data_IF_665566971260
#
_entry.id   IF_665566971260
#
_cell.length_a   1.000
_cell.length_b   1.000
_cell.length_c   1.000
_cell.angle_alpha   90.00
_cell.angle_beta   90.00
_cell.angle_gamma   90.00
#
_symmetry.space_group_name_H-M   'P 1'
#
loop_
_entity.id
_entity.type
_entity.pdbx_description
1 polymer ?
#
# COMPACT_ATOMS: atom_id res chain seq x y z
N UNK A 1 -5.78 15.63 17.90
CA UNK A 1 -5.17 14.84 17.43
C UNK A 1 -4.71 13.72 18.24
N UNK A 2 -4.68 12.26 18.21
CA UNK A 2 -3.98 11.74 19.16
C UNK A 2 -2.28 11.91 19.43
N UNK A 3 -1.90 11.71 20.32
CA UNK A 3 -0.43 12.22 20.14
C UNK A 3 0.68 10.89 19.51
N UNK A 4 0.13 10.25 19.48
CA UNK A 4 0.66 8.99 18.67
C UNK A 4 0.48 8.84 17.24
N UNK A 5 -0.51 9.76 16.31
CA UNK A 5 -0.71 9.77 15.25
C UNK A 5 0.22 9.64 14.08
N UNK A 6 1.67 10.59 14.47
CA UNK A 6 2.27 10.36 13.13
C UNK A 6 2.68 9.26 13.49
N UNK A 7 3.27 8.72 14.55
CA UNK A 7 3.51 7.29 14.77
C UNK A 7 2.97 6.09 14.01
N UNK A 8 1.69 6.01 14.33
CA UNK A 8 0.92 5.14 14.04
C UNK A 8 0.54 5.63 12.11
N UNK A 9 0.93 6.55 11.38
CA UNK A 9 0.57 6.59 9.84
C UNK A 9 2.20 6.44 9.46
N UNK A 10 3.30 6.43 10.27
CA UNK A 10 4.48 5.93 10.07
C UNK A 10 4.65 4.25 9.85
N UNK A 11 4.49 3.81 11.02
CA UNK A 11 4.59 2.29 11.16
C UNK A 11 3.46 1.79 10.67
N UNK A 12 2.37 2.22 10.18
CA UNK A 12 1.37 1.21 9.66
C UNK A 12 1.58 1.41 7.89
N UNK A 13 1.62 2.60 7.49
CA UNK A 13 2.05 2.73 6.06
C UNK A 13 3.30 1.56 5.31
N UNK A 14 4.52 1.54 6.18
CA UNK A 14 5.09 0.43 5.46
C UNK A 14 4.77 -0.54 5.84
N UNK A 15 3.90 -1.39 6.10
CA UNK A 15 3.21 -2.12 6.30
C UNK A 15 2.26 -2.39 5.25
N UNK A 16 1.61 -1.92 3.78
CA UNK A 16 1.13 -1.93 3.42
C UNK A 16 1.14 -2.54 2.09
N UNK A 17 1.70 -3.78 2.27
CA UNK A 17 1.70 -5.30 1.05
C UNK A 17 1.50 -6.78 1.82
N UNK A 18 1.27 -7.26 0.45
CA UNK A 18 1.61 -8.73 0.98
C UNK A 18 0.15 -9.56 1.79
N UNK A 19 -0.84 -8.80 1.26
CA UNK A 19 -2.17 -9.11 1.88
C UNK A 19 -3.38 -10.16 1.60
N UNK A 20 -2.73 -11.51 1.28
CA UNK A 20 -3.40 -12.68 0.10
C UNK A 20 -2.05 -14.01 0.63
N UNK A 21 -2.93 -15.05 1.20
CA UNK A 21 -2.14 -16.15 0.15
C UNK A 21 -1.81 -16.42 -0.67
N UNK A 22 -0.73 -17.84 -1.22
CA UNK A 22 -0.58 -18.93 -2.39
C UNK A 22 -0.82 -20.25 -1.76
N UNK A 23 -1.22 -20.90 -3.35
CA UNK A 23 -1.75 -22.29 -3.11
C UNK A 23 -1.02 -23.20 -4.63
N UNK A 24 -0.27 -23.70 -4.71
CA UNK A 24 0.12 -24.39 -5.42
C UNK A 24 1.05 -23.73 -6.34
N UNK A 25 1.56 -22.49 -6.41
CA UNK A 25 2.26 -21.48 -7.36
C UNK A 25 0.84 -20.46 -8.00
N UNK A 26 -0.12 -20.54 -7.41
CA UNK A 26 -1.41 -19.34 -7.67
C UNK A 26 -1.70 -18.20 -6.35
N UNK A 27 -2.05 -17.38 -6.85
CA UNK A 27 -3.40 -17.65 -5.95
C UNK A 27 -3.92 -17.56 -5.22
N UNK A 28 -4.39 -17.72 -3.89
CA UNK A 28 -5.44 -18.55 -3.64
C UNK A 28 -6.79 -17.23 -3.06
N UNK A 29 -5.65 -16.83 -1.71
CA UNK A 29 -7.46 -16.40 -0.88
C UNK A 29 -6.57 -14.75 -0.59
N UNK A 30 -7.12 -13.76 -0.11
CA UNK A 30 -7.18 -12.39 0.32
C UNK A 30 -6.95 -12.93 2.08
N UNK A 31 -6.30 -11.92 3.05
CA UNK A 31 -6.37 -12.19 4.33
C UNK A 31 -8.12 -11.33 4.44
N UNK A 32 -8.86 -12.24 5.01
CA UNK A 32 -10.00 -11.97 6.03
C UNK A 32 -10.48 -12.53 6.85
N UNK A 33 -10.02 -12.36 8.12
CA UNK A 33 -9.90 -12.32 9.17
C UNK A 33 -10.49 -11.21 10.63
N UNK A 34 -11.54 -12.25 11.22
CA UNK A 34 -12.23 -11.38 12.19
C UNK A 34 -10.91 -10.44 13.60
N UNK A 35 -11.44 -9.32 13.69
CA UNK A 35 -10.72 -8.22 14.33
C UNK A 35 -11.65 -7.05 15.27
N UNK A 36 -11.80 -7.12 16.56
CA UNK A 36 -12.23 -6.66 17.61
C UNK A 36 -13.88 -7.15 17.27
N UNK A 37 -14.00 -8.06 16.60
CA UNK A 37 -15.47 -8.83 16.44
C UNK A 37 -16.35 -8.39 14.71
N UNK A 38 -15.22 -7.77 13.90
CA UNK A 38 -15.43 -7.43 12.75
C UNK A 38 -14.79 -8.18 12.12
N UNK A 39 -15.27 -8.96 10.64
CA UNK A 39 -14.34 -9.23 9.45
C UNK A 39 -14.06 -8.42 8.70
N UNK A 40 -12.30 -8.19 8.72
CA UNK A 40 -11.79 -7.36 7.99
C UNK A 40 -11.17 -7.76 7.20
N UNK A 41 -10.54 -7.34 6.32
CA UNK A 41 -10.02 -7.70 4.80
C UNK A 41 -8.89 -6.92 4.81
N UNK A 42 -7.75 -7.41 4.13
CA UNK A 42 -6.10 -7.25 3.54
C UNK A 42 -6.12 -5.58 4.45
N UNK A 43 -6.10 -4.36 4.05
CA UNK A 43 -4.87 -3.60 4.65
C UNK A 43 -5.92 -2.78 5.72
N UNK A 44 -7.96 -3.33 5.32
CA UNK A 44 -8.72 -2.53 6.45
C UNK A 44 -8.48 -3.59 7.88
N UNK A 45 -7.94 -4.53 8.05
CA UNK A 45 -7.14 -5.70 8.98
C UNK A 45 -6.48 -4.75 9.51
N UNK A 46 -5.21 -4.85 9.12
CA UNK A 46 -3.85 -3.68 9.26
C UNK A 46 -4.52 -2.35 10.18
N UNK A 47 -5.24 -1.84 9.46
CA UNK A 47 -5.17 -0.22 9.91
C UNK A 47 -5.80 -0.62 11.17
N UNK A 48 -7.01 -2.01 12.03
CA UNK A 48 -7.48 -2.07 12.79
C UNK A 48 -6.48 -2.43 14.09
N UNK A 49 -4.98 -3.54 13.30
CA UNK A 49 -4.40 -4.21 13.89
C UNK A 49 -3.67 -3.08 14.81
N UNK A 50 -3.06 -1.68 13.98
CA UNK A 50 -2.47 -0.45 14.48
C UNK A 50 -3.10 0.08 15.04
N UNK A 51 -4.50 0.38 14.93
CA UNK A 51 -5.28 1.24 15.87
C UNK A 51 -5.56 0.47 17.47
N UNK A 52 -5.79 -0.56 17.17
CA UNK A 52 -5.72 -1.70 18.58
C UNK A 52 -4.21 -1.40 19.17
N UNK A 53 -3.30 -1.13 18.35
CA UNK A 53 -2.01 -1.02 18.97
C UNK A 53 -1.81 0.19 19.70
N UNK A 54 -2.08 1.27 19.10
CA UNK A 54 -2.47 2.49 19.67
C UNK A 54 -2.83 2.97 20.96
N UNK A 55 -4.15 2.47 20.86
CA UNK A 55 -5.22 2.50 22.18
C UNK A 55 -4.71 1.92 22.82
N UNK A 56 -4.19 0.48 23.18
CA UNK A 56 -3.77 -0.33 24.10
C UNK A 56 -2.05 -0.80 24.51
N UNK A 57 -0.98 0.17 23.77
CA UNK A 57 0.14 -0.36 23.90
C UNK A 57 1.21 0.90 22.60
N UNK A 58 0.55 1.68 22.85
CA UNK A 58 1.24 3.10 22.05
C UNK A 58 2.95 3.11 21.66
N UNK A 59 3.62 2.59 22.62
CA UNK A 59 4.94 2.02 22.40
C UNK A 59 5.52 1.46 21.26
N UNK A 60 5.06 0.27 20.42
CA UNK A 60 4.62 -0.33 19.77
C UNK A 60 5.01 1.07 18.41
N UNK A 61 4.36 1.92 18.14
CA UNK A 61 4.63 2.24 16.82
C UNK A 61 5.37 3.47 17.24
N UNK A 62 5.72 3.66 18.32
CA UNK A 62 7.43 4.44 18.57
C UNK A 62 8.42 3.63 17.63
N UNK A 63 9.61 4.38 17.21
CA UNK A 63 10.81 3.87 16.74
C UNK A 63 11.45 3.03 17.35
N UNK A 64 11.89 3.41 18.58
CA UNK A 64 11.88 2.09 19.70
C UNK A 64 11.41 1.06 19.71
N UNK A 65 10.09 0.86 19.95
CA UNK A 65 9.04 -0.29 19.48
C UNK A 65 9.18 -0.91 18.52
N UNK A 66 9.04 -0.17 17.08
CA UNK A 66 9.47 -0.97 15.80
C UNK A 66 11.09 -1.53 16.18
N UNK A 67 11.87 -0.98 16.57
CA UNK A 67 13.30 -1.59 16.03
C UNK A 67 13.95 -2.87 17.14
N UNK A 68 12.78 -2.76 18.11
CA UNK A 68 12.65 -3.86 19.46
C UNK A 68 12.24 -4.98 19.21
N UNK A 69 10.64 -4.93 18.94
CA UNK A 69 10.05 -5.49 18.86
C UNK A 69 10.50 -7.09 18.26
N UNK A 70 10.13 -7.73 18.93
CA UNK A 70 10.46 -9.32 18.95
C UNK A 70 9.38 -10.24 18.03
N UNK A 71 9.86 -11.49 17.18
CA UNK A 71 8.80 -12.03 16.38
C UNK A 71 7.62 -12.40 16.73
N UNK A 72 7.71 -13.11 18.37
CA UNK A 72 6.64 -13.34 19.16
C UNK A 72 5.40 -12.07 19.48
N UNK A 73 6.40 -10.66 19.97
CA UNK A 73 5.21 -9.94 20.36
C UNK A 73 4.59 -9.34 18.51
N UNK A 74 5.42 -9.66 17.62
CA UNK A 74 4.72 -9.16 16.42
C UNK A 74 3.74 -9.84 16.05
N UNK A 75 3.81 -11.35 16.25
CA UNK A 75 2.69 -12.23 16.02
C UNK A 75 1.43 -12.03 16.87
N UNK A 76 2.03 -11.89 18.15
CA UNK A 76 0.60 -11.58 19.22
C UNK A 76 -0.24 -9.97 18.67
N UNK A 77 0.42 -8.97 18.30
CA UNK A 77 -0.20 -8.18 17.67
C UNK A 77 -0.78 -8.18 16.69
N UNK A 78 -0.93 -9.27 15.88
CA UNK A 78 -1.44 -9.45 14.45
C UNK A 78 -2.24 -10.16 14.29
N UNK A 79 -2.70 -11.75 15.42
CA UNK A 79 -3.03 -12.28 15.73
C UNK A 79 -4.80 -11.64 15.62
N UNK A 80 -5.66 -12.49 15.17
CA UNK A 80 -7.15 -12.24 15.01
C UNK A 80 -7.80 -12.50 16.67
N UNK A 81 -8.79 -12.07 16.18
CA UNK A 81 -9.87 -12.56 18.10
C UNK A 81 -9.88 -13.62 18.71
N UNK A 82 -9.27 -14.91 17.99
CA UNK A 82 -8.71 -15.94 18.61
C UNK A 82 -7.20 -16.05 18.96
N UNK A 83 -6.61 -15.30 18.92
CA UNK A 83 -5.14 -14.95 18.75
C UNK A 83 -4.39 -15.94 17.47
N UNK A 84 -5.05 -16.68 16.55
CA UNK A 84 -4.40 -16.78 15.51
C UNK A 84 -3.61 -16.52 14.37
N UNK A 85 -2.47 -16.76 13.97
CA UNK A 85 -1.62 -15.86 12.86
C UNK A 85 -2.62 -16.38 11.68
N UNK A 86 -2.94 -14.87 11.37
CA UNK A 86 -3.77 -14.79 10.08
C UNK A 86 -2.64 -14.20 8.92
N UNK A 87 -1.62 -13.63 9.51
CA UNK A 87 -1.27 -12.52 8.39
C UNK A 87 -0.22 -13.68 7.40
N UNK A 88 -0.43 -13.57 5.78
CA UNK A 88 -0.09 -14.43 5.35
C UNK A 88 2.02 -13.77 4.86
N UNK A 89 2.14 -12.67 5.16
CA UNK A 89 3.59 -12.53 5.42
C UNK A 89 4.06 -11.98 6.57
N UNK A 90 3.50 -12.80 7.72
CA UNK A 90 3.50 -11.90 9.12
C UNK A 90 5.53 -12.05 8.99
N UNK A 91 6.49 -12.84 8.92
CA UNK A 91 8.13 -12.80 9.33
C UNK A 91 8.38 -11.45 8.39
N UNK A 92 7.59 -11.40 6.51
CA UNK A 92 8.31 -9.82 6.59
C UNK A 92 7.70 -8.53 7.17
N UNK A 93 6.96 -8.35 7.12
CA UNK A 93 6.25 -7.41 8.07
C UNK A 93 6.81 -6.96 9.16
N UNK A 94 7.13 -7.96 10.41
CA UNK A 94 7.91 -7.79 11.33
C UNK A 94 9.65 -7.28 11.18
N UNK A 95 10.13 -7.90 10.16
CA UNK A 95 11.47 -7.82 9.34
C UNK A 95 11.45 -6.50 9.16
N UNK A 96 10.17 -5.64 8.59
CA UNK A 96 9.63 -4.01 7.92
C UNK A 96 10.07 -3.43 9.02
N UNK A 97 9.43 -3.59 9.98
CA UNK A 97 9.10 -2.85 11.33
C UNK A 97 10.75 -2.67 11.60
N UNK A 98 11.02 -3.32 12.29
CA UNK A 98 12.78 -3.82 13.00
C UNK A 98 13.61 -2.97 11.70
N UNK A 99 13.65 -2.93 10.55
CA UNK A 99 14.50 -2.28 9.49
C UNK A 99 13.93 -0.74 9.71
N UNK A 100 12.34 -0.49 9.75
CA UNK A 100 11.99 0.95 9.66
C UNK A 100 12.41 1.45 10.86
N UNK A 101 12.32 0.88 12.33
CA UNK A 101 12.99 1.31 13.92
C UNK A 101 14.30 1.57 13.46
N UNK A 102 15.20 0.80 13.24
CA UNK A 102 16.57 1.05 13.10
C UNK A 102 16.95 2.15 12.33
N UNK A 103 16.56 2.13 10.94
CA UNK A 103 16.98 3.21 10.28
C UNK A 103 16.51 4.34 11.00
N UNK A 104 15.58 4.45 11.52
CA UNK A 104 15.45 5.53 12.09
C UNK A 104 15.87 6.28 13.10
N UNK A 105 16.44 5.51 14.42
CA UNK A 105 17.53 5.32 15.35
C UNK A 105 18.84 5.52 14.56
N UNK A 106 19.55 4.77 13.79
CA UNK A 106 20.51 5.15 13.15
C UNK A 106 20.58 6.71 12.78
N UNK A 107 19.65 7.64 12.36
CA UNK A 107 19.37 8.83 11.51
C UNK A 107 18.71 10.13 12.60
N UNK A 108 18.63 9.49 13.96
CA UNK A 108 18.24 10.04 14.86
C UNK A 108 16.45 10.79 14.59
N UNK A 109 16.22 10.37 13.55
CA UNK A 109 14.89 10.35 13.48
C UNK A 109 13.78 10.04 14.49
N UNK A 110 12.98 11.08 14.89
CA UNK A 110 11.47 10.49 14.81
C UNK A 110 10.47 11.36 13.91
N UNK A 111 8.82 10.20 13.85
CA UNK A 111 8.38 10.72 13.05
C UNK A 111 7.82 12.79 12.74
N UNK A 112 7.79 12.91 14.47
CA UNK A 112 7.43 14.14 14.54
C UNK A 112 8.69 14.99 13.85
N UNK A 113 9.84 14.45 14.46
CA UNK A 113 11.05 15.64 13.74
C UNK A 113 11.00 15.75 12.52
N UNK A 114 11.03 14.80 11.74
CA UNK A 114 10.93 14.30 10.27
C UNK A 114 10.29 15.34 9.45
N UNK A 115 9.15 14.90 9.62
CA UNK A 115 7.69 15.64 9.66
C UNK A 115 7.58 17.52 10.03
N UNK A 116 8.34 17.73 10.87
CA UNK A 116 9.33 19.23 11.07
C UNK A 116 10.04 19.47 10.19
N UNK A 117 11.41 18.72 9.87
CA UNK A 117 12.42 19.31 9.08
C UNK A 117 11.70 18.89 7.56
N UNK A 118 10.71 18.35 7.19
CA UNK A 118 10.03 18.01 5.54
C UNK A 118 9.31 19.70 5.88
N UNK A 119 8.67 20.06 6.83
CA UNK A 119 7.48 20.95 6.51
C UNK A 119 8.18 22.56 6.75
N UNK A 120 9.23 22.38 7.06
CA UNK A 120 9.79 23.48 7.07
C UNK A 120 11.30 23.75 5.92
N UNK A 121 11.02 22.42 5.03
CA UNK A 121 11.92 23.11 3.86
C UNK A 121 10.78 23.54 2.90
N UNK A 122 11.60 24.41 1.70
CA UNK A 122 11.11 24.88 0.91
C UNK A 122 10.14 23.84 -0.33
N UNK A 123 10.85 22.90 -0.11
CA UNK A 123 10.08 21.33 -1.06
C UNK A 123 9.58 20.57 -0.28
N UNK A 124 8.17 20.78 0.86
CA UNK A 124 8.13 19.78 1.71
C UNK A 124 7.70 18.00 1.40
N UNK A 125 7.03 17.56 0.37
CA UNK A 125 7.08 16.74 -0.34
C UNK A 125 8.53 16.23 -0.56
N UNK A 126 9.07 16.74 -0.98
CA UNK A 126 10.55 16.11 -1.90
C UNK A 126 11.63 16.10 -1.08
N UNK A 127 11.54 16.54 0.01
CA UNK A 127 12.11 16.47 1.61
C UNK A 127 11.67 15.58 2.30
N UNK A 128 10.29 15.18 2.67
CA UNK A 128 9.98 13.83 2.65
C UNK A 128 10.51 12.61 2.28
N UNK A 129 10.20 12.35 0.69
CA UNK A 129 10.83 11.27 0.28
C UNK A 129 12.18 11.11 0.04
N UNK A 130 13.05 12.34 0.11
CA UNK A 130 14.76 12.05 0.08
C UNK A 130 14.78 11.20 1.31
N UNK A 131 14.23 11.64 2.72
CA UNK A 131 14.27 11.13 4.01
C UNK A 131 14.73 9.80 3.84
N UNK A 132 12.73 9.46 3.59
CA UNK A 132 12.31 8.25 3.64
C UNK A 132 12.73 7.29 2.19
N UNK A 133 13.58 7.72 1.31
CA UNK A 133 14.76 6.86 1.04
C UNK A 133 15.87 6.25 1.38
N UNK A 134 16.26 6.32 2.49
CA UNK A 134 16.67 6.18 3.76
C UNK A 134 16.34 4.62 4.55
N UNK A 135 15.45 5.00 5.04
CA UNK A 135 14.54 4.29 5.76
C UNK A 135 13.79 2.98 5.21
N UNK A 136 14.03 2.00 5.83
CA UNK A 136 13.49 0.54 5.62
C UNK A 136 11.63 0.37 5.73
N UNK A 137 11.35 -0.29 4.90
CA UNK A 137 10.25 -0.12 4.84
C UNK A 137 9.44 0.78 3.88
N UNK A 138 10.22 2.19 3.38
CA UNK A 138 9.69 3.03 2.32
C UNK A 138 11.10 3.26 1.46
N UNK A 139 12.41 2.66 1.10
CA UNK A 139 13.37 2.84 0.43
C UNK A 139 13.59 2.01 -1.05
N UNK A 140 12.70 0.70 -0.21
CA UNK A 140 12.49 -0.34 -1.39
C UNK A 140 12.09 -0.08 -2.55
N UNK A 141 11.23 0.77 -2.83
CA UNK A 141 10.11 0.98 -3.85
C UNK A 141 10.29 2.43 -4.67
N UNK A 142 11.17 1.53 -6.48
CA UNK A 142 11.44 3.06 -7.29
C UNK A 142 10.60 3.57 -7.42
N UNK A 143 9.34 3.24 -7.42
CA UNK A 143 7.73 4.37 -7.02
C UNK A 143 7.47 5.14 -6.12
N UNK A 144 7.87 4.64 -4.94
CA UNK A 144 7.96 5.34 -3.86
C UNK A 144 6.11 5.16 -3.36
N UNK A 145 5.89 4.47 -3.81
CA UNK A 145 4.40 4.50 -3.33
C UNK A 145 3.65 4.37 -2.13
N UNK A 146 4.74 3.68 -0.98
CA UNK A 146 4.32 3.86 0.44
C UNK A 146 4.71 5.15 0.81
N UNK A 147 6.08 5.80 0.35
CA UNK A 147 6.71 7.23 0.73
C UNK A 147 4.91 8.15 0.38
N UNK A 148 4.75 7.78 -0.82
CA UNK A 148 3.95 8.58 -1.58
C UNK A 148 2.33 8.49 -0.94
N UNK A 149 2.27 7.49 -0.43
CA UNK A 149 0.55 7.39 0.07
C UNK A 149 0.84 8.05 1.75
N UNK A 150 1.66 7.68 2.37
CA UNK A 150 1.88 8.47 3.87
C UNK A 150 2.24 10.37 3.64
N UNK A 151 2.87 10.30 2.34
CA UNK A 151 2.81 11.98 2.10
C UNK A 151 1.14 12.83 1.81
N UNK A 152 0.31 11.70 1.20
CA UNK A 152 -0.56 11.64 0.97
C UNK A 152 -1.94 11.74 2.66
N UNK A 153 -1.47 11.20 3.20
CA UNK A 153 -1.69 10.44 4.74
C UNK A 153 -1.98 12.00 5.61
N UNK A 154 -0.68 12.27 5.39
CA UNK A 154 -0.22 13.72 5.91
C UNK A 154 -0.55 14.63 5.59
N UNK A 155 -1.11 15.02 4.16
CA UNK A 155 -1.15 16.31 3.51
C UNK A 155 -2.88 16.19 4.00
N UNK A 156 -3.51 15.21 3.63
CA UNK A 156 -5.41 15.09 3.54
C UNK A 156 -5.91 15.51 5.07
N UNK A 157 -4.87 15.21 5.60
CA UNK A 157 -5.64 15.01 7.18
C UNK A 157 -6.12 16.90 7.98
N UNK A 158 -7.24 16.92 8.75
CA UNK A 158 -7.63 17.96 9.08
C UNK A 158 -6.15 19.01 10.04
N UNK A 159 -5.34 18.30 11.00
CA UNK A 159 -4.56 18.65 11.33
C UNK A 159 -3.41 19.26 10.56
N UNK A 160 -3.25 18.84 8.76
CA UNK A 160 -2.24 19.03 7.99
C UNK A 160 -0.80 19.27 8.36
N UNK A 161 -0.76 18.13 8.94
CA UNK A 161 0.69 17.48 9.64
C UNK A 161 1.43 17.98 8.46
N UNK A 162 1.37 17.91 6.96
CA UNK A 162 2.04 18.35 5.73
C UNK A 162 1.85 18.57 4.61
N UNK A 163 2.04 19.91 4.61
CA UNK A 163 1.70 20.77 3.23
C UNK A 163 2.48 20.80 2.06
N UNK A 164 1.96 20.42 1.07
CA UNK A 164 2.84 20.23 -0.12
C UNK A 164 2.94 21.67 -0.88
N UNK A 165 4.23 21.77 -1.43
CA UNK A 165 4.47 23.41 -2.15
C UNK A 165 3.41 23.55 -3.64
N UNK A 166 3.51 24.49 -3.88
CA UNK A 166 2.80 25.00 -5.29
C UNK A 166 2.93 24.23 -6.30
N UNK A 167 4.51 23.60 -6.06
CA UNK A 167 4.73 23.25 -7.47
C UNK A 167 5.06 21.57 -7.25
N UNK A 168 4.87 21.25 -6.22
CA UNK A 168 4.97 19.61 -6.07
C UNK A 168 3.88 19.07 -6.88
N UNK A 169 4.31 17.62 -7.37
CA UNK A 169 3.72 16.79 -7.91
C UNK A 169 3.61 15.44 -7.44
N UNK A 170 2.11 14.99 -6.55
CA UNK A 170 2.29 13.27 -6.32
C UNK A 170 2.25 12.62 -7.41
N UNK A 171 3.28 11.80 -7.77
CA UNK A 171 3.16 10.59 -8.66
C UNK A 171 2.10 9.71 -8.33
N UNK A 172 1.81 9.12 -9.45
CA UNK A 172 0.70 7.39 -9.19
C UNK A 172 1.55 6.79 -8.40
N UNK A 173 0.18 6.56 -7.36
CA UNK A 173 0.47 5.41 -6.06
C UNK A 173 0.14 3.78 -6.97
N UNK A 174 1.39 3.35 -7.27
CA UNK A 174 0.74 2.04 -7.84
C UNK A 174 0.51 1.11 -6.76
N UNK A 175 -0.65 0.17 -6.83
CA UNK A 175 -1.01 -1.03 -5.96
C UNK A 175 -1.67 -1.70 -6.76
N UNK A 176 -0.92 -3.39 -6.37
CA UNK A 176 -1.96 -4.17 -7.07
C UNK A 176 -3.49 -4.28 -7.38
N UNK A 177 -3.81 -3.27 -6.40
CA UNK A 177 -5.59 -3.44 -7.42
C UNK A 177 -5.50 -2.59 -8.30
N UNK A 178 -4.69 -1.66 -8.45
CA UNK A 178 -4.89 -0.53 -9.36
C UNK A 178 -4.34 -1.54 -10.94
N UNK A 179 -3.40 -1.98 -10.25
CA UNK A 179 -2.80 -2.61 -12.04
C UNK A 179 -3.80 -3.44 -12.58
N UNK A 180 -4.56 -4.25 -11.16
CA UNK A 180 -5.82 -4.84 -11.63
C UNK A 180 -7.13 -4.24 -12.81
N UNK A 181 -7.33 -3.13 -12.37
CA UNK A 181 -8.24 -2.60 -12.92
C UNK A 181 -7.40 -1.56 -14.21
N UNK A 182 -6.53 -1.41 -14.20
CA UNK A 182 -5.66 -0.99 -15.65
C UNK A 182 -5.96 -2.44 -16.47
N UNK A 183 -5.38 -3.69 -16.38
CA UNK A 183 -6.08 -4.54 -16.88
C UNK A 183 -6.91 -4.93 -17.16
N UNK A 184 -8.13 -4.55 -16.43
CA UNK A 184 -9.80 -5.18 -16.71
C UNK A 184 -10.44 -4.27 -17.61
N UNK A 185 -10.09 -2.93 -16.96
CA UNK A 185 -10.22 -2.00 -17.94
C UNK A 185 -9.88 -1.59 -19.69
N UNK A 186 -8.89 -2.19 -19.87
CA UNK A 186 -8.17 -2.12 -21.04
C UNK A 186 -7.22 -0.95 -20.79
N UNK A 187 -6.80 -0.31 -19.77
CA UNK A 187 -5.59 0.77 -19.74
C UNK A 187 -4.25 0.43 -20.15
N UNK A 188 -3.88 -0.80 -20.11
CA UNK A 188 -2.83 -1.90 -20.64
C UNK A 188 -3.34 -2.53 -21.59
N UNK A 189 -2.37 -2.90 -22.43
CA UNK A 189 -2.78 -4.33 -23.52
C UNK A 189 -1.41 -5.06 -22.86
N UNK A 190 -1.47 -6.20 -22.84
CA UNK A 190 -0.68 -7.10 -22.54
C UNK A 190 -0.13 -8.15 -23.97
N UNK A 191 0.94 -7.91 -24.40
CA UNK A 191 0.88 -8.49 -25.80
C UNK A 191 1.58 -10.05 -25.79
N UNK A 192 2.66 -9.89 -24.95
CA UNK A 192 3.46 -10.89 -24.50
C UNK A 192 2.00 -12.40 -24.23
N UNK A 193 1.57 -13.44 -24.79
CA UNK A 193 1.46 -14.57 -24.68
C UNK A 193 1.29 -14.96 -23.22
N UNK A 194 2.29 -15.48 -22.73
CA UNK A 194 2.57 -16.31 -22.02
C UNK A 194 2.34 -15.68 -20.63
N UNK A 195 2.68 -14.02 -20.32
CA UNK A 195 2.31 -13.16 -19.51
C UNK A 195 0.79 -12.99 -19.35
N UNK A 196 -0.01 -12.74 -20.52
CA UNK A 196 -1.57 -12.94 -20.57
C UNK A 196 -1.87 -13.71 -19.81
N UNK A 197 -1.35 -15.26 -20.01
CA UNK A 197 -2.17 -16.55 -19.90
C UNK A 197 -1.72 -16.46 -18.35
N UNK A 198 -0.32 -16.20 -17.35
CA UNK A 198 -0.06 -16.41 -16.39
C UNK A 198 -0.89 -15.88 -15.62
N UNK A 199 -1.25 -14.13 -16.19
CA UNK A 199 -1.71 -13.52 -15.35
C UNK A 199 -3.62 -13.82 -15.64
N UNK A 200 -3.93 -14.12 -16.34
CA UNK A 200 -5.09 -14.97 -16.66
C UNK A 200 -5.37 -16.15 -15.13
N UNK A 201 -4.70 -16.79 -15.36
CA UNK A 201 -4.13 -18.07 -14.24
C UNK A 201 -4.14 -17.60 -12.40
N UNK A 202 -3.59 -16.38 -12.62
CA UNK A 202 -3.21 -16.34 -11.02
C UNK A 202 -2.30 -16.88 -10.71
N UNK A 203 -1.43 -16.81 -11.67
CA UNK A 203 0.10 -17.66 -11.50
C UNK A 203 1.03 -16.92 -10.68
N UNK A 204 1.80 -17.09 -9.67
CA UNK A 204 3.16 -16.25 -9.11
C UNK A 204 4.32 -16.08 -9.79
N UNK A 205 4.13 -14.95 -10.71
CA UNK A 205 4.70 -14.17 -11.30
C UNK A 205 6.42 -13.63 -10.97
N UNK A 206 7.70 -13.77 -11.87
CA UNK A 206 8.41 -12.95 -11.82
C UNK A 206 8.33 -11.62 -11.19
N UNK A 207 9.51 -11.44 -10.41
CA UNK A 207 9.87 -9.44 -10.70
C UNK A 207 9.74 -8.53 -11.56
N UNK A 208 10.44 -9.72 -12.79
CA UNK A 208 10.30 -8.72 -13.60
C UNK A 208 8.85 -8.54 -14.79
N UNK A 209 8.43 -9.46 -14.45
CA UNK A 209 6.67 -9.57 -15.14
C UNK A 209 5.60 -8.22 -14.27
N UNK A 210 6.17 -8.81 -13.06
CA UNK A 210 5.45 -7.77 -12.33
C UNK A 210 5.86 -6.44 -12.54
N UNK A 211 7.05 -6.30 -12.44
CA UNK A 211 7.62 -5.00 -12.93
C UNK A 211 7.16 -3.85 -14.33
N UNK A 212 6.95 -5.05 -15.57
CA UNK A 212 6.40 -4.73 -16.57
C UNK A 212 4.67 -4.03 -16.38
N UNK A 213 4.44 -4.86 -15.90
CA UNK A 213 3.14 -4.38 -15.77
C UNK A 213 2.57 -3.44 -15.05
N UNK A 214 3.53 -3.39 -13.18
CA UNK A 214 3.52 -2.06 -12.65
C UNK A 214 3.95 -0.20 -12.96
N UNK A 215 5.19 -0.68 -14.28
CA UNK A 215 5.44 0.39 -15.13
C UNK A 215 4.27 0.92 -16.28
N UNK A 216 3.80 -0.08 -16.54
CA UNK A 216 2.55 -0.23 -17.37
C UNK A 216 1.37 0.63 -16.93
N UNK A 217 1.04 -0.01 -15.15
CA UNK A 217 0.00 1.03 -15.01
C UNK A 217 0.53 2.67 -14.50
N UNK A 218 1.80 2.85 -14.17
CA UNK A 218 2.17 4.13 -13.91
C UNK A 218 2.02 4.93 -15.03
N UNK A 219 2.63 4.53 -16.12
CA UNK A 219 2.17 5.43 -17.13
C UNK A 219 0.95 5.91 -17.70
N UNK A 220 0.07 4.49 -18.12
CA UNK A 220 -1.57 4.60 -18.46
C UNK A 220 -2.01 5.46 -16.95
N UNK A 221 -1.57 5.63 -15.94
CA UNK A 221 -2.33 6.77 -14.71
C UNK A 221 -1.94 8.25 -15.00
N UNK A 222 -0.46 8.49 -15.25
CA UNK A 222 -0.07 9.47 -15.67
C UNK A 222 -0.51 10.45 -16.58
N UNK A 223 -0.91 9.16 -18.07
CA UNK A 223 -1.54 10.09 -18.97
C UNK A 223 -3.21 10.07 -18.77
N UNK A 224 -3.62 9.35 -17.79
CA UNK A 224 -5.20 10.02 -17.60
C UNK A 224 -4.87 11.19 -16.23
N UNK A 225 -4.28 11.10 -15.29
CA UNK A 225 -4.30 12.65 -15.06
C UNK A 225 -3.86 13.69 -15.86
N UNK A 226 -3.08 13.52 -16.72
CA UNK A 226 -2.71 14.47 -18.14
C UNK A 226 -4.19 14.78 -18.87
N UNK A 227 -4.81 13.87 -19.11
CA UNK A 227 -5.99 14.02 -20.01
C UNK A 227 -7.08 14.44 -19.61
N UNK A 228 -7.38 14.21 -18.31
CA UNK A 228 -8.50 14.33 -17.77
C UNK A 228 -8.61 15.51 -16.65
N UNK A 229 -7.24 16.15 -16.49
CA UNK A 229 -6.77 17.49 -15.74
C UNK A 229 -7.04 17.04 -14.13
N UNK A 230 -7.43 15.77 -13.94
CA UNK A 230 -7.48 15.44 -11.98
C UNK A 230 -6.67 15.26 -11.55
N UNK A 231 -6.49 15.65 -10.60
CA UNK A 231 -5.28 15.67 -9.22
C UNK A 231 -4.65 13.62 -9.12
N UNK A 232 -3.92 13.25 -8.87
CA UNK A 232 -3.58 12.27 -9.00
C UNK A 232 -4.29 11.26 -7.81
N UNK A 233 -4.50 12.09 -6.55
CA UNK A 233 -5.28 11.83 -4.91
C UNK A 233 -7.00 11.44 -5.80
N UNK A 234 -7.23 12.19 -6.46
CA UNK A 234 -9.07 12.36 -7.25
C UNK A 234 -8.67 11.31 -7.47
N UNK A 235 -7.63 10.55 -8.91
CA UNK A 235 -7.27 9.35 -9.63
C UNK A 235 -7.60 8.13 -9.15
N UNK A 236 -6.18 8.14 -7.77
CA UNK A 236 -6.20 7.09 -6.57
C UNK A 236 -7.29 6.63 -6.13
N UNK A 237 -8.13 7.65 -5.52
CA UNK A 237 -9.02 7.53 -4.87
C UNK A 237 -10.69 6.87 -5.28
N UNK A 238 -10.95 7.16 -6.92
CA UNK A 238 -11.54 6.43 -7.85
C UNK A 238 -11.33 4.88 -8.28
N UNK A 239 -9.95 4.76 -8.32
CA UNK A 239 -9.50 3.38 -8.42
C UNK A 239 -9.79 2.01 -7.81
N UNK A 240 -9.03 2.76 -6.31
CA UNK A 240 -9.13 2.22 -4.95
C UNK A 240 -10.42 1.94 -4.81
N UNK A 241 -11.55 2.75 -4.80
CA UNK A 241 -13.11 2.54 -4.79
C UNK A 241 -13.67 1.63 -5.80
N UNK A 242 -13.51 1.70 -7.17
CA UNK A 242 -13.59 0.90 -8.10
C UNK A 242 -13.45 -0.53 -7.75
N UNK A 243 -12.81 -0.75 -6.95
CA UNK A 243 -12.51 -2.75 -6.84
C UNK A 243 -13.89 -3.44 -5.75
N UNK A 244 -14.93 -1.87 -4.99
CA UNK A 244 -16.12 -2.56 -4.40
C UNK A 244 -17.08 -3.42 -5.43
N UNK A 245 -16.69 -2.74 -6.78
CA UNK A 245 -17.66 -3.58 -7.69
C UNK A 245 -16.64 -4.38 -8.51
N UNK A 246 -15.26 -4.26 -8.74
CA UNK A 246 -14.32 -4.95 -9.48
C UNK A 246 -13.70 -5.92 -8.35
N UNK A 247 -14.10 -6.87 -7.84
CA UNK A 247 -13.19 -7.73 -6.65
C UNK A 247 -12.42 -8.42 -7.18
N UNK A 248 -11.56 -8.78 -7.00
CA UNK A 248 -10.11 -10.20 -6.86
C UNK A 248 -11.14 -11.99 -7.04
N UNK A 249 -12.02 -11.60 -6.18
CA UNK A 249 -12.52 -13.39 -5.87
C UNK A 249 -13.64 -13.42 -6.64
N UNK A 250 -14.75 -12.66 -6.87
CA UNK A 250 -16.34 -13.03 -7.36
C UNK A 250 -16.17 -12.46 -8.68
N UNK A 251 -17.44 -12.91 -9.59
CA UNK A 251 -18.14 -11.60 -10.88
C UNK A 251 -17.94 -10.14 -10.38
N UNK A 252 -17.22 -9.75 -11.59
CA UNK A 252 -17.38 -7.91 -11.22
C UNK A 252 -18.41 -7.68 -11.37
N UNK A 253 -19.45 -6.69 -11.09
CA UNK A 253 -20.86 -6.21 -10.77
C UNK A 253 -20.40 -4.60 -12.36
N UNK A 254 -19.88 -5.37 -13.45
CA UNK A 254 -20.41 -4.24 -14.54
C UNK A 254 -20.65 -3.10 -14.90
N UNK A 255 -22.23 -3.43 -14.88
CA UNK A 255 -23.54 -3.33 -15.27
C UNK A 255 -23.52 -1.98 -13.53
N UNK A 256 -22.81 -1.73 -13.00
CA UNK A 256 -22.86 -0.62 -11.92
C UNK A 256 -21.37 0.07 -11.33
N UNK A 257 -20.30 -0.26 -12.51
CA UNK A 257 -19.48 0.11 -12.85
C UNK A 257 -19.50 2.05 -13.31
N UNK A 258 -19.01 2.64 -12.75
CA UNK A 258 -18.62 4.09 -13.51
C UNK A 258 -17.91 3.91 -15.16
N UNK A 259 -17.19 2.56 -15.03
CA UNK A 259 -16.49 2.57 -16.52
C UNK A 259 -17.25 1.88 -17.54
N UNK A 260 -18.48 1.15 -17.15
CA UNK A 260 -18.90 0.35 -18.02
C UNK A 260 -19.03 0.56 -19.21
N UNK A 261 -19.40 1.36 -20.05
CA UNK A 261 -19.24 1.72 -21.32
C UNK A 261 -17.80 1.96 -22.10
N UNK A 262 -16.82 2.16 -21.35
CA UNK A 262 -15.65 2.27 -21.81
C UNK A 262 -14.62 1.19 -21.21
N UNK A 263 -15.17 0.43 -20.71
CA UNK A 263 -14.57 -0.58 -19.64
C UNK A 263 -14.32 -1.98 -20.79
N UNK A 264 -13.06 -2.37 -21.30
CA UNK A 264 -13.01 -3.87 -22.29
C UNK A 264 -13.03 -4.70 -21.79
N UNK A 265 -13.88 -4.81 -20.47
CA UNK A 265 -14.24 -6.01 -19.21
C UNK A 265 -13.35 -7.33 -19.52
N UNK A 266 -12.00 -7.14 -19.22
CA UNK A 266 -11.09 -8.57 -19.45
C UNK A 266 -11.21 -8.98 -18.10
N UNK A 267 -12.23 -9.43 -17.41
CA UNK A 267 -12.74 -9.79 -16.51
C UNK A 267 -11.34 -10.97 -15.91
N UNK A 268 -11.24 -11.91 -16.71
CA UNK A 268 -9.97 -12.95 -16.62
C UNK A 268 -9.16 -11.94 -15.82
N UNK A 269 -8.50 -11.23 -16.74
CA UNK A 269 -7.12 -10.38 -16.19
C UNK A 269 -6.75 -9.97 -14.88
N UNK A 270 -5.86 -10.55 -14.03
CA UNK A 270 -5.93 -10.99 -12.89
C UNK A 270 -4.46 -9.59 -12.92
N UNK A 271 -4.52 -8.92 -11.36
CA UNK A 271 -3.18 -8.26 -10.92
C UNK A 271 -1.88 -9.30 -10.68
N UNK A 272 -0.57 -8.58 -11.17
CA UNK A 272 0.61 -9.64 -10.81
C UNK A 272 0.67 -9.88 -9.44
N UNK A 273 0.89 -11.75 -9.37
CA UNK A 273 0.74 -12.41 -7.86
C UNK A 273 2.21 -12.21 -7.74
N UNK A 274 2.63 -11.72 -7.01
CA UNK A 274 4.55 -11.43 -6.60
C UNK A 274 4.41 -10.56 -5.72
N UNK A 275 4.62 -11.01 -4.34
CA UNK A 275 5.32 -10.46 -3.26
C UNK A 275 6.36 -9.62 -2.71
N UNK A 276 6.07 -8.49 -2.58
CA UNK A 276 7.16 -7.73 -2.33
C UNK A 276 7.14 -6.91 -1.13
N UNK A 277 8.42 -6.58 -0.42
CA UNK A 277 8.78 -5.42 0.70
C UNK A 277 8.37 -3.73 -0.47
N UNK A 278 8.87 -4.09 -1.45
CA UNK A 278 9.12 -2.93 -2.51
C UNK A 278 7.77 -2.26 -3.17
N UNK A 279 6.98 -2.33 -2.47
CA UNK A 279 5.23 -1.92 -3.17
C UNK A 279 5.21 -0.33 -2.71
#
# INVERSE_FOLDING_TARGET
>A
GHPATLDFFFASTLQQFGFWTTKDGHYHEPLIAPIQGQMRKGSSYLSQVYRRAMDENPAFLTVDGQATVTAAEFAALYGDDNGQDVMPALDLHWQVANRYGRDMQALGYTPQSLVAEAQNSERPLQTLLMILDKIGGYKEDPLRKKPMLLGLALNQRPEKFLTFGSDEVVPPVIDYHLMRSCLRVGLIDVKDETLATDLAARKVLSAADEQVVRRAAYEAIEQIAALSGKSIGAIDWFFFNARLRCPEMTEPECAKCALDDVCAKRKELFQPVYRTIAY
#
